data_IF_324539810943
#
_entry.id   IF_324539810943
#
_cell.length_a   1.000
_cell.length_b   1.000
_cell.length_c   1.000
_cell.angle_alpha   90.00
_cell.angle_beta   90.00
_cell.angle_gamma   90.00
#
_symmetry.space_group_name_H-M   'P 1'
#
loop_
_entity.id
_entity.type
_entity.pdbx_description
1 polymer ?
#
# COMPACT_ATOMS: atom_id res chain seq x y z
N UNK A 1 -10.23 -26.75 2.11
CA UNK A 1 -9.57 -26.40 1.31
C UNK A 1 -8.44 -24.82 1.05
N UNK A 2 -7.64 -25.48 0.33
CA UNK A 2 -6.49 -24.78 0.52
C UNK A 2 -7.03 -23.18 -0.10
N UNK A 3 -6.89 -21.83 0.62
CA UNK A 3 -6.64 -20.84 0.12
C UNK A 3 -5.88 -20.39 -0.97
N UNK A 4 -6.42 -20.19 -2.43
CA UNK A 4 -5.31 -20.01 -3.52
C UNK A 4 -4.86 -18.19 -3.38
N UNK A 5 -3.41 -17.90 -2.60
CA UNK A 5 -2.74 -16.96 -3.15
C UNK A 5 -2.93 -16.31 -4.41
N UNK A 6 -2.84 -15.87 -4.60
CA UNK A 6 -2.83 -14.36 -5.82
C UNK A 6 -1.95 -13.20 -5.34
N UNK A 7 -1.18 -13.16 -5.90
CA UNK A 7 -0.32 -12.37 -6.10
C UNK A 7 -0.72 -11.09 -6.90
N UNK A 8 -0.50 -9.58 -6.21
CA UNK A 8 -1.02 -8.44 -6.75
C UNK A 8 0.29 -7.69 -6.95
N UNK A 9 0.70 -7.54 -6.13
CA UNK A 9 2.23 -7.32 -6.38
C UNK A 9 3.31 -8.02 -5.49
N UNK A 10 4.44 -8.71 -6.23
CA UNK A 10 5.89 -9.09 -5.82
C UNK A 10 6.41 -7.98 -5.12
N UNK A 11 6.92 -8.26 -4.39
CA UNK A 11 8.23 -8.00 -3.49
C UNK A 11 9.36 -6.77 -4.25
N UNK A 12 8.55 -5.71 -3.96
CA UNK A 12 8.64 -4.24 -5.00
C UNK A 12 9.59 -3.57 -3.74
N UNK A 13 10.53 -2.71 -3.96
CA UNK A 13 11.93 -1.75 -3.41
C UNK A 13 11.72 -0.51 -3.83
N UNK A 14 11.15 0.55 -3.35
CA UNK A 14 10.97 2.11 -3.79
C UNK A 14 11.53 2.78 -2.98
N UNK A 15 11.44 3.96 -3.50
CA UNK A 15 12.47 5.18 -1.94
C UNK A 15 11.05 6.09 -2.30
N UNK A 16 10.37 6.51 -0.83
CA UNK A 16 9.97 7.69 -0.62
C UNK A 16 10.80 9.19 -0.18
N UNK A 17 9.85 10.13 -0.79
CA UNK A 17 10.86 11.47 -0.29
C UNK A 17 11.84 11.85 -1.06
N UNK A 18 12.09 11.31 -2.24
CA UNK A 18 13.36 11.74 -3.08
C UNK A 18 13.08 13.35 -3.53
N UNK A 19 13.34 14.44 -3.53
CA UNK A 19 13.84 15.47 -4.34
C UNK A 19 13.27 15.39 -5.71
N UNK A 20 12.31 15.88 -6.43
CA UNK A 20 11.83 16.09 -7.84
C UNK A 20 11.46 17.58 -8.20
N UNK A 21 12.16 18.42 -8.70
CA UNK A 21 12.34 19.54 -8.85
C UNK A 21 10.53 20.14 -9.78
N UNK A 22 10.52 18.69 -10.22
CA UNK A 22 9.10 18.54 -11.37
C UNK A 22 7.44 18.31 -10.68
N UNK A 23 7.95 17.68 -9.29
CA UNK A 23 6.67 16.98 -8.54
C UNK A 23 5.81 18.08 -7.88
N UNK A 24 4.86 18.53 -7.39
CA UNK A 24 4.24 18.99 -6.40
C UNK A 24 4.72 19.12 -5.34
N UNK A 25 4.96 20.25 -4.75
CA UNK A 25 5.84 20.26 -3.54
C UNK A 25 7.13 20.11 -3.52
N UNK A 26 8.01 19.35 -4.15
CA UNK A 26 9.13 19.22 -5.15
C UNK A 26 9.81 17.93 -4.40
N UNK A 27 8.40 17.12 -3.81
CA UNK A 27 9.30 15.69 -3.59
C UNK A 27 8.06 14.96 -3.68
N UNK A 28 8.90 13.72 -4.28
CA UNK A 28 7.99 12.55 -4.38
C UNK A 28 7.39 11.37 -3.39
N UNK A 29 6.82 12.22 -2.49
CA UNK A 29 6.15 11.28 -0.57
C UNK A 29 5.32 10.63 -0.98
N UNK A 30 4.38 10.65 -2.21
CA UNK A 30 3.60 9.42 -1.89
C UNK A 30 3.63 8.29 -3.19
N UNK A 31 3.33 7.21 -3.08
CA UNK A 31 3.06 6.28 -4.25
C UNK A 31 1.97 5.22 -3.78
N UNK A 32 0.91 5.13 -4.87
CA UNK A 32 0.12 4.68 -5.24
C UNK A 32 -0.26 2.77 -6.00
N UNK A 33 -0.46 1.88 -5.47
CA UNK A 33 -0.53 0.75 -6.12
C UNK A 33 -1.79 0.36 -6.23
N UNK A 34 -2.56 0.40 -7.48
CA UNK A 34 -3.73 0.12 -7.74
C UNK A 34 -4.18 -1.61 -8.00
N UNK A 35 -4.83 -1.65 -7.84
CA UNK A 35 -5.28 -3.46 -8.02
C UNK A 35 -6.56 -3.78 -8.43
N UNK A 36 -6.77 -4.59 -9.32
CA UNK A 36 -7.89 -5.13 -9.79
C UNK A 36 -8.51 -6.53 -8.56
N UNK A 37 -9.60 -6.47 -7.78
CA UNK A 37 -9.78 -7.05 -6.80
C UNK A 37 -11.14 -7.76 -6.95
N UNK A 38 -11.19 -9.05 -6.46
CA UNK A 38 -12.99 -9.99 -6.90
C UNK A 38 -13.10 -10.53 -5.42
N UNK A 39 -14.51 -10.30 -5.01
CA UNK A 39 -15.20 -10.43 -3.98
C UNK A 39 -14.90 -12.19 -3.46
N UNK A 40 -15.05 -12.49 -2.17
CA UNK A 40 -14.98 -13.42 -1.14
C UNK A 40 -13.36 -13.85 -0.97
N UNK A 41 -12.20 -12.49 -1.28
CA UNK A 41 -11.24 -12.90 -1.10
C UNK A 41 -10.91 -11.94 0.27
N UNK A 42 -9.78 -12.50 0.83
CA UNK A 42 -9.25 -11.30 1.88
C UNK A 42 -7.63 -10.36 0.95
N UNK A 43 -7.85 -9.27 1.28
CA UNK A 43 -6.55 -8.38 0.64
C UNK A 43 -5.98 -8.49 1.87
N UNK A 44 -4.36 -8.65 1.42
CA UNK A 44 -3.33 -8.12 2.53
C UNK A 44 -2.22 -7.84 1.36
N UNK A 45 -1.56 -7.40 2.27
CA UNK A 45 -0.23 -6.46 2.31
C UNK A 45 0.72 -6.20 3.19
N UNK A 46 1.99 -6.25 3.07
CA UNK A 46 3.02 -6.31 3.65
C UNK A 46 4.18 -5.72 3.39
N UNK A 47 4.70 -4.42 4.62
CA UNK A 47 5.21 -3.19 3.91
C UNK A 47 6.45 -3.43 5.07
N UNK A 48 7.46 -3.02 4.59
CA UNK A 48 8.98 -2.43 5.61
C UNK A 48 9.50 -1.52 5.07
N UNK A 49 9.88 -0.40 6.18
CA UNK A 49 10.09 0.90 5.43
C UNK A 49 11.67 1.01 6.19
N UNK A 50 12.91 1.48 6.38
CA UNK A 50 13.47 2.39 6.77
C UNK A 50 13.49 3.39 7.90
N UNK A 51 12.32 3.91 7.54
CA UNK A 51 11.84 5.52 8.59
C UNK A 51 10.45 5.06 8.36
N UNK A 52 9.60 5.95 9.36
CA UNK A 52 8.40 5.64 9.95
C UNK A 52 8.01 6.46 8.59
N UNK A 53 6.49 5.63 8.31
CA UNK A 53 5.96 5.96 7.19
C UNK A 53 3.98 5.73 7.20
N UNK A 54 3.41 6.17 6.59
CA UNK A 54 2.00 6.38 6.28
C UNK A 54 1.69 5.57 5.48
N UNK A 55 0.30 4.26 5.76
CA UNK A 55 0.01 3.41 5.06
C UNK A 55 -1.60 3.60 4.76
N UNK A 56 -2.11 3.57 3.73
CA UNK A 56 -3.37 3.56 3.62
C UNK A 56 -4.14 2.34 2.76
N UNK A 57 -5.00 2.10 2.80
CA UNK A 57 -5.93 1.15 1.88
C UNK A 57 -7.26 1.91 1.50
N UNK A 58 -7.27 1.75 0.05
CA UNK A 58 -8.41 2.10 -0.21
C UNK A 58 -9.40 1.12 -1.23
N UNK A 59 -10.31 1.09 -0.33
CA UNK A 59 -11.79 0.29 -0.71
C UNK A 59 -12.29 0.57 -2.74
N UNK A 60 -12.74 -0.65 -2.70
CA UNK A 60 -13.51 -0.67 -4.18
C UNK A 60 -14.66 0.62 -3.73
N UNK A 61 -15.43 1.25 -3.02
CA UNK A 61 -16.09 2.33 -2.85
C UNK A 61 -15.24 3.46 -2.64
N UNK A 62 -14.13 4.18 -2.54
CA UNK A 62 -13.08 4.83 -2.59
C UNK A 62 -12.92 5.41 -1.58
N UNK A 63 -13.83 4.91 -0.12
CA UNK A 63 -13.16 5.25 1.29
C UNK A 63 -12.11 4.25 1.68
N UNK A 64 -11.61 4.74 2.71
CA UNK A 64 -10.14 4.21 3.34
C UNK A 64 -10.74 3.08 4.21
N UNK A 65 -10.35 1.86 4.17
CA UNK A 65 -10.51 0.67 4.52
C UNK A 65 -9.69 0.53 6.06
N UNK A 66 -8.17 0.75 5.93
CA UNK A 66 -7.25 1.27 6.56
C UNK A 66 -6.36 2.13 6.53
N UNK A 67 -6.03 2.84 7.81
CA UNK A 67 -5.31 3.78 7.75
C UNK A 67 -4.07 3.30 9.29
N UNK A 68 -2.67 3.37 8.86
CA UNK A 68 -1.70 2.84 9.91
C UNK A 68 -0.95 4.52 9.77
N UNK A 69 0.08 5.29 11.00
CA UNK A 69 0.69 6.55 10.70
C UNK A 69 1.69 5.49 11.43
N UNK A 70 3.03 6.10 10.56
CA UNK A 70 4.20 6.32 11.39
C UNK A 70 4.34 4.97 11.90
N UNK A 71 4.00 3.81 10.55
CA UNK A 71 4.55 2.41 11.03
C UNK A 71 5.90 2.09 10.22
N UNK A 72 7.26 0.98 10.14
CA UNK A 72 8.05 0.76 9.77
C UNK A 72 7.91 -0.65 9.29
N UNK A 73 7.52 -1.58 9.64
CA UNK A 73 6.82 -2.93 10.05
C UNK A 73 5.23 -2.85 10.38
N UNK A 74 4.72 -3.60 9.19
CA UNK A 74 3.28 -3.80 9.09
C UNK A 74 3.01 -4.95 8.26
N UNK A 75 1.88 -5.81 8.52
CA UNK A 75 1.37 -6.63 7.84
C UNK A 75 -0.30 -6.30 7.72
N UNK A 76 -0.84 -6.16 7.00
CA UNK A 76 -2.04 -5.92 7.11
C UNK A 76 -2.86 -7.28 6.02
N UNK A 77 -4.07 -6.94 7.07
CA UNK A 77 -5.15 -8.44 6.31
C UNK A 77 -5.21 -9.81 7.06
N UNK A 78 -6.40 -9.72 7.28
CA UNK A 78 -7.62 -10.27 5.86
C UNK A 78 -8.47 -9.16 5.87
N UNK A 79 -8.22 -7.96 4.68
CA UNK A 79 -9.28 -7.06 4.79
C UNK A 79 -10.29 -7.30 3.65
N UNK A 80 -11.57 -7.35 4.36
CA UNK A 80 -12.94 -8.09 3.24
C UNK A 80 -12.98 -7.24 1.95
N UNK A 81 -13.38 -7.64 1.08
CA UNK A 81 -13.03 -7.66 -0.20
C UNK A 81 -14.87 -7.20 -0.36
N UNK A 82 -15.61 -6.43 -0.58
CA UNK A 82 -17.17 -6.45 -0.12
C UNK A 82 -17.39 -6.73 -1.73
N UNK A 83 -17.06 -5.97 -2.76
CA UNK A 83 -17.30 -6.21 -4.33
C UNK A 83 -16.24 -6.01 -4.88
N UNK A 84 -16.60 -6.51 -6.16
CA UNK A 84 -15.36 -6.86 -7.47
C UNK A 84 -15.16 -5.28 -7.63
N UNK A 85 -13.98 -4.45 -7.39
CA UNK A 85 -13.41 -3.36 -8.29
C UNK A 85 -11.72 -2.88 -8.02
N UNK A 86 -11.30 -1.87 -7.94
CA UNK A 86 -10.53 -1.32 -8.00
C UNK A 86 -10.20 -0.95 -6.74
N UNK A 87 -9.06 -1.35 -5.73
CA UNK A 87 -8.82 -1.18 -4.44
C UNK A 87 -7.53 -0.36 -4.49
N UNK A 88 -6.79 0.44 -3.72
CA UNK A 88 -5.39 1.18 -3.36
C UNK A 88 -4.97 0.63 -2.12
N UNK A 89 -3.46 0.62 -2.60
CA UNK A 89 -2.61 0.82 -1.51
C UNK A 89 -1.64 2.38 -1.79
N UNK A 90 -1.78 2.94 -0.61
CA UNK A 90 -1.63 4.14 -0.94
C UNK A 90 0.31 4.22 0.55
N UNK A 91 1.27 4.51 -0.18
CA UNK A 91 2.15 4.85 1.36
C UNK A 91 3.08 6.80 0.98
N UNK A 92 3.29 6.46 2.00
CA UNK A 92 3.27 8.23 2.15
C UNK A 92 4.52 8.64 3.10
N UNK A 93 5.25 9.66 2.99
CA UNK A 93 5.99 10.03 3.94
C UNK A 93 5.67 11.48 3.83
N UNK A 94 6.28 12.53 5.22
CA UNK A 94 6.15 13.88 5.41
C UNK A 94 6.97 14.36 4.41
N UNK A 95 7.03 15.38 3.67
CA UNK A 95 7.48 16.44 2.91
C UNK A 95 8.73 16.78 3.66
N UNK A 96 10.43 15.85 2.60
CA UNK A 96 11.32 16.59 3.39
C UNK A 96 12.08 15.06 4.39
N UNK A 97 11.13 13.99 4.81
CA UNK A 97 11.25 13.16 5.09
C UNK A 97 11.96 11.97 4.05
N UNK A 98 12.70 10.90 4.33
CA UNK A 98 12.94 10.04 3.22
C UNK A 98 12.77 8.57 4.07
N UNK A 99 12.48 7.37 2.63
CA UNK A 99 12.24 6.03 3.40
C UNK A 99 12.32 5.05 2.20
N UNK A 100 12.93 4.04 2.37
CA UNK A 100 13.58 2.46 1.57
C UNK A 100 12.50 2.50 1.78
N UNK A 101 11.64 1.41 1.00
CA UNK A 101 10.26 0.88 1.21
C UNK A 101 10.55 -0.55 0.29
N UNK A 102 10.12 -1.76 1.45
CA UNK A 102 9.39 -2.91 0.56
C UNK A 102 8.61 -2.83 0.93
N UNK A 103 7.34 -3.27 -0.51
CA UNK A 103 5.95 -3.80 -0.56
C UNK A 103 5.59 -4.80 -1.33
N UNK A 104 4.87 -5.76 -0.49
CA UNK A 104 3.84 -6.91 -1.35
C UNK A 104 2.42 -7.00 -1.02
N UNK A 105 1.54 -7.31 -2.04
CA UNK A 105 0.27 -7.51 -2.15
C UNK A 105 -0.57 -8.42 -2.92
N UNK A 106 -0.78 -9.46 -1.98
CA UNK A 106 -1.61 -10.21 -2.30
C UNK A 106 -3.33 -10.50 -1.83
N UNK A 107 -4.16 -11.38 -2.50
CA UNK A 107 -5.27 -11.90 -2.20
C UNK A 107 -5.15 -13.58 -1.83
N UNK A 108 -5.92 -13.96 -0.70
CA UNK A 108 -6.15 -14.94 -0.14
C UNK A 108 -7.85 -15.23 0.60
#
# INVERSE_FOLDING_TARGET
MLKRKKILLEETELELGRFDPEAEGMYRNIEAYRFEVRSRKGFYARIEASSPIDVGIIGTDGYNLKFQQGVTDVCIGPLPIKEKGEMALVLGTYPGDRSNVRVSAWME
#
